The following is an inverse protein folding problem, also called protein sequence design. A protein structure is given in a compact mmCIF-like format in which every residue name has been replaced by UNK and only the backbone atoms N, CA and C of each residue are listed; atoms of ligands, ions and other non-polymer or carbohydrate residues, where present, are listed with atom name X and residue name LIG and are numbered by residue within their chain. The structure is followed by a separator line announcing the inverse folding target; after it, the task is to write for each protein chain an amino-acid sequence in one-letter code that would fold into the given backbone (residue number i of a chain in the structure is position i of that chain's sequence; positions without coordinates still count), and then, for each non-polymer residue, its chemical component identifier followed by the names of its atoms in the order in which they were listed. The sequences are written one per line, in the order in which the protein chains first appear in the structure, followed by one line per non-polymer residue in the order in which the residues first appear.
data_IF_997959625371
#
_entry.id   IF_997959625371
#
_cell.length_a   1.000
_cell.length_b   1.000
_cell.length_c   1.000
_cell.angle_alpha   90.00
_cell.angle_beta   90.00
_cell.angle_gamma   90.00
#
_symmetry.space_group_name_H-M   'P 1'
#
loop_
_entity.id
_entity.type
_entity.pdbx_description
1 polymer ?
#
# COMPACT_ATOMS: atom_id res chain seq x y z
N UNK A 1 14.76 133.48 -34.21
CA UNK A 1 16.21 132.09 -33.57
C UNK A 1 16.22 131.96 -31.90
N UNK A 2 14.99 132.75 -31.17
CA UNK A 2 15.21 131.73 -29.66
C UNK A 2 13.95 131.51 -29.53
N UNK A 3 12.72 131.45 -30.39
CA UNK A 3 11.76 130.65 -30.34
C UNK A 3 11.80 129.23 -30.80
N UNK A 4 12.08 129.21 -31.73
CA UNK A 4 13.04 127.28 -32.10
C UNK A 4 13.59 127.23 -31.23
N UNK A 5 14.56 127.32 -30.60
CA UNK A 5 15.41 127.12 -29.21
C UNK A 5 14.76 126.52 -28.68
N UNK A 6 13.60 127.44 -27.74
CA UNK A 6 12.37 126.96 -26.46
C UNK A 6 11.95 125.62 -26.94
N UNK A 7 11.32 125.72 -28.58
CA UNK A 7 11.05 124.21 -28.84
C UNK A 7 11.65 123.04 -28.49
N UNK A 8 12.82 123.10 -29.28
CA UNK A 8 14.00 122.18 -29.07
C UNK A 8 14.16 121.76 -27.67
N UNK A 9 14.36 122.68 -26.82
CA UNK A 9 14.63 122.47 -25.40
C UNK A 9 13.30 122.20 -24.30
N UNK A 10 12.11 122.01 -24.72
CA UNK A 10 11.01 121.29 -24.33
C UNK A 10 10.75 119.84 -24.79
N UNK A 11 11.03 119.72 -26.34
CA UNK A 11 10.79 118.26 -26.69
C UNK A 11 11.98 117.51 -26.40
N UNK A 12 13.41 118.17 -25.82
CA UNK A 12 14.45 117.48 -25.41
C UNK A 12 13.98 117.60 -23.98
N UNK A 13 13.11 118.08 -22.75
CA UNK A 13 12.72 117.78 -21.59
C UNK A 13 11.78 116.61 -22.09
N UNK A 14 10.89 116.37 -22.77
CA UNK A 14 9.92 115.38 -23.00
C UNK A 14 10.32 114.22 -23.23
N UNK A 15 11.82 114.01 -24.15
CA UNK A 15 11.97 112.80 -24.50
C UNK A 15 12.48 112.18 -23.23
N UNK A 16 13.43 113.18 -22.42
CA UNK A 16 14.57 112.61 -21.15
C UNK A 16 13.37 111.86 -20.76
N UNK A 17 12.45 112.81 -19.88
CA UNK A 17 10.75 111.89 -19.28
C UNK A 17 10.31 110.99 -20.00
N UNK A 18 10.12 110.35 -20.93
CA UNK A 18 9.91 109.25 -22.06
C UNK A 18 11.01 108.09 -21.42
N UNK A 19 12.30 109.04 -22.08
CA UNK A 19 13.39 108.09 -22.07
C UNK A 19 13.21 107.34 -20.09
N UNK A 20 13.41 107.82 -19.17
CA UNK A 20 12.98 107.87 -17.97
C UNK A 20 11.80 106.63 -17.34
N UNK A 21 10.99 107.32 -17.82
CA UNK A 21 9.66 106.22 -17.93
C UNK A 21 9.73 104.78 -18.64
N UNK A 22 10.55 104.79 -19.67
CA UNK A 22 11.01 103.63 -20.23
C UNK A 22 11.98 102.78 -19.60
N UNK A 23 12.97 103.43 -18.91
CA UNK A 23 13.96 103.26 -18.33
C UNK A 23 13.59 102.54 -16.99
N UNK A 24 12.53 102.63 -16.48
CA UNK A 24 11.69 102.25 -14.78
C UNK A 24 11.10 101.03 -15.37
N UNK A 25 9.93 101.10 -16.60
CA UNK A 25 9.65 99.90 -17.65
C UNK A 25 10.56 98.86 -17.70
N UNK A 26 11.70 99.35 -18.44
CA UNK A 26 12.18 98.16 -18.67
C UNK A 26 12.89 97.65 -17.26
N UNK A 27 13.32 98.23 -16.52
CA UNK A 27 13.78 97.82 -15.16
C UNK A 27 12.47 96.61 -14.48
N UNK A 28 11.43 97.41 -14.34
CA UNK A 28 9.79 96.19 -13.95
C UNK A 28 9.81 95.23 -14.63
N UNK A 29 10.16 95.06 -16.39
CA UNK A 29 9.87 94.11 -16.94
C UNK A 29 10.81 93.01 -16.82
N UNK A 30 12.51 93.69 -16.44
CA UNK A 30 13.19 92.53 -16.14
C UNK A 30 12.64 91.99 -15.12
N UNK A 31 12.55 92.36 -13.74
CA UNK A 31 12.49 91.58 -12.73
C UNK A 31 10.93 91.18 -12.71
N UNK A 32 10.31 91.48 -13.33
CA UNK A 32 8.81 90.56 -13.71
C UNK A 32 9.74 89.21 -14.34
N UNK A 33 10.39 89.36 -15.18
CA UNK A 33 10.87 88.60 -16.28
C UNK A 33 12.16 87.33 -15.13
N UNK A 34 12.38 87.82 -14.39
CA UNK A 34 13.84 86.96 -13.79
C UNK A 34 12.89 86.31 -12.19
N UNK A 35 11.64 86.71 -11.83
CA UNK A 35 10.98 86.47 -10.83
C UNK A 35 10.39 84.99 -11.45
N UNK A 36 9.56 85.25 -12.90
CA UNK A 36 9.06 84.11 -13.75
C UNK A 36 9.72 82.94 -13.97
N UNK A 37 11.43 83.23 -14.79
CA UNK A 37 12.14 82.56 -14.81
C UNK A 37 12.35 81.28 -13.21
N UNK A 38 12.94 82.07 -12.71
CA UNK A 38 13.20 81.45 -10.97
C UNK A 38 11.52 80.59 -10.53
N UNK A 39 10.48 80.65 -10.81
CA UNK A 39 8.77 79.92 -10.56
C UNK A 39 9.56 78.98 -11.53
N UNK A 40 9.78 79.31 -13.59
CA UNK A 40 9.79 78.10 -13.99
C UNK A 40 10.97 76.68 -13.68
N UNK A 41 11.78 77.31 -13.53
CA UNK A 41 12.90 76.41 -12.85
C UNK A 41 12.45 75.74 -11.69
N UNK A 42 11.73 76.24 -10.55
CA UNK A 42 11.37 75.75 -9.31
C UNK A 42 10.36 74.33 -10.09
N UNK A 43 9.42 75.18 -10.58
CA UNK A 43 8.15 73.72 -11.38
C UNK A 43 9.09 72.99 -12.26
N UNK A 44 9.72 73.22 -12.93
CA UNK A 44 10.54 72.06 -13.65
C UNK A 44 11.29 70.66 -12.79
N UNK A 45 11.90 71.59 -12.14
CA UNK A 45 12.60 70.63 -10.45
C UNK A 45 11.21 69.78 -10.06
N UNK A 46 10.47 70.31 -9.75
CA UNK A 46 8.88 69.60 -9.05
C UNK A 46 8.16 68.29 -10.27
N UNK A 47 8.08 68.96 -11.13
CA UNK A 47 7.78 68.04 -12.02
C UNK A 47 9.37 66.72 -12.63
N UNK A 48 10.33 67.27 -12.51
CA UNK A 48 11.04 65.88 -12.40
C UNK A 48 10.85 64.39 -11.03
N UNK A 49 11.04 65.61 -10.40
CA UNK A 49 10.54 64.76 -9.02
C UNK A 49 9.29 63.84 -8.92
N UNK A 50 8.26 64.74 -9.58
CA UNK A 50 7.38 63.50 -9.45
C UNK A 50 6.93 62.73 -10.56
N UNK A 51 8.20 63.00 -11.99
CA UNK A 51 8.55 62.05 -12.52
C UNK A 51 9.39 60.59 -12.30
N UNK A 52 9.99 61.15 -11.34
CA UNK A 52 11.48 59.81 -10.76
C UNK A 52 10.03 58.75 -9.90
N UNK A 53 9.46 59.64 -8.89
CA UNK A 53 8.20 58.74 -8.39
C UNK A 53 7.15 58.40 -8.87
N UNK A 54 6.21 58.48 -10.05
CA UNK A 54 5.43 58.25 -10.77
C UNK A 54 6.58 56.41 -11.55
N UNK A 55 7.42 56.82 -11.72
CA UNK A 55 8.44 55.58 -12.79
C UNK A 55 9.03 54.81 -11.10
N UNK A 56 8.95 55.36 -10.17
CA UNK A 56 9.25 54.06 -8.85
C UNK A 56 8.25 53.61 -8.36
N UNK A 57 7.29 54.42 -8.58
CA UNK A 57 5.63 53.38 -7.96
C UNK A 57 5.29 52.69 -9.35
N UNK A 58 5.36 53.24 -10.34
CA UNK A 58 4.79 51.86 -11.90
C UNK A 58 6.15 50.78 -11.28
N UNK A 59 7.06 50.47 -11.19
CA UNK A 59 7.92 49.71 -11.24
C UNK A 59 7.87 48.42 -9.78
N UNK A 60 7.15 48.97 -9.04
CA UNK A 60 6.82 48.97 -7.94
C UNK A 60 5.38 47.98 -8.02
N UNK A 61 4.52 48.65 -8.42
CA UNK A 61 3.46 48.12 -8.92
C UNK A 61 3.34 46.80 -9.74
N UNK A 62 4.83 46.70 -10.76
CA UNK A 62 4.82 45.39 -11.65
C UNK A 62 5.69 44.31 -10.53
N UNK A 63 6.76 44.92 -9.60
CA UNK A 63 7.28 43.87 -9.11
C UNK A 63 6.14 42.84 -8.02
N UNK A 64 5.08 43.44 -7.81
CA UNK A 64 3.80 43.27 -7.04
C UNK A 64 2.96 42.27 -7.51
N UNK A 65 2.97 42.51 -8.93
CA UNK A 65 2.06 42.26 -9.72
C UNK A 65 2.20 40.80 -10.43
N UNK A 66 4.11 40.92 -10.25
CA UNK A 66 4.93 39.78 -10.93
C UNK A 66 4.92 38.35 -9.70
N UNK A 67 4.80 39.35 -8.51
CA UNK A 67 4.67 38.39 -7.06
C UNK A 67 3.26 37.93 -6.63
N UNK A 68 2.62 38.61 -6.98
CA UNK A 68 0.97 37.77 -7.13
C UNK A 68 0.56 36.58 -8.00
N UNK A 69 1.15 36.82 -9.38
CA UNK A 69 1.38 35.78 -10.05
C UNK A 69 2.12 34.52 -9.85
N UNK A 70 3.13 34.73 -9.08
CA UNK A 70 4.04 33.65 -8.64
C UNK A 70 3.47 33.40 -7.10
N UNK A 71 2.28 33.68 -6.77
CA UNK A 71 2.25 33.17 -5.18
C UNK A 71 0.45 32.41 -5.43
N UNK A 72 0.08 32.94 -6.68
CA UNK A 72 -1.38 32.44 -7.27
C UNK A 72 -0.45 30.73 -8.26
N UNK A 73 0.37 31.04 -8.35
CA UNK A 73 0.83 29.51 -9.35
C UNK A 73 1.31 28.29 -7.84
N UNK A 74 1.87 29.09 -6.83
CA UNK A 74 2.06 28.56 -5.99
C UNK A 74 0.99 27.67 -4.66
N UNK A 75 -0.13 29.07 -4.84
CA UNK A 75 -1.52 28.17 -4.53
C UNK A 75 -2.14 27.62 -5.15
N UNK A 76 -2.40 27.16 -6.63
CA UNK A 76 -2.80 26.25 -7.67
C UNK A 76 -1.49 24.44 -7.49
N UNK A 77 -0.53 24.85 -6.97
CA UNK A 77 0.82 23.74 -6.93
C UNK A 77 0.29 23.11 -5.44
N UNK A 78 -0.54 23.80 -4.87
CA UNK A 78 -0.60 23.06 -2.88
C UNK A 78 -1.40 23.06 -3.25
N UNK A 79 -3.08 23.13 -4.31
CA UNK A 79 -4.35 22.88 -4.37
C UNK A 79 -4.16 21.24 -4.97
N UNK A 80 -3.18 21.28 -6.01
CA UNK A 80 -3.16 19.98 -6.97
C UNK A 80 -2.45 19.16 -5.47
N UNK A 81 -1.24 19.13 -5.00
CA UNK A 81 -0.73 18.33 -4.12
C UNK A 81 -1.55 17.60 -3.07
N UNK A 82 -2.50 18.65 -2.37
CA UNK A 82 -3.71 18.58 -1.58
C UNK A 82 -4.74 17.25 -2.42
N UNK A 83 -4.83 17.81 -3.02
CA UNK A 83 -6.11 16.63 -4.06
C UNK A 83 -5.24 15.61 -3.91
N UNK A 84 -3.98 15.37 -4.80
CA UNK A 84 -2.76 13.99 -4.57
C UNK A 84 -3.15 13.21 -3.00
N UNK A 85 -2.98 14.22 -1.84
CA UNK A 85 -3.23 13.60 -0.84
C UNK A 85 -4.03 12.86 -0.16
N UNK A 86 -5.57 13.95 -0.46
CA UNK A 86 -6.82 13.25 -0.22
C UNK A 86 -7.16 11.58 -1.13
N UNK A 87 -6.80 11.28 -2.68
CA UNK A 87 -6.46 10.52 -3.00
C UNK A 87 -5.77 9.36 -2.83
N UNK A 88 -4.77 9.24 -2.63
CA UNK A 88 -3.64 8.62 -1.50
C UNK A 88 -4.50 8.02 -0.13
N UNK A 89 -5.00 9.22 0.74
CA UNK A 89 -5.55 8.64 1.82
C UNK A 89 -6.86 7.61 1.50
N UNK A 90 -7.92 8.32 0.85
CA UNK A 90 -8.99 6.91 0.55
C UNK A 90 -8.26 5.51 -0.12
N UNK A 91 -7.49 5.31 -1.24
CA UNK A 91 -6.11 4.49 -1.36
C UNK A 91 -5.90 3.47 -0.12
N UNK A 92 -5.17 4.33 0.38
CA UNK A 92 -4.96 3.64 1.80
C UNK A 92 -5.79 3.54 2.73
N UNK A 93 -7.35 3.88 3.18
CA UNK A 93 -8.23 3.34 3.72
C UNK A 93 -8.64 1.82 2.74
N UNK A 94 -8.98 2.30 1.64
CA UNK A 94 -8.98 0.97 0.98
C UNK A 94 -8.23 -0.70 1.25
N UNK A 95 -7.08 -0.19 0.99
CA UNK A 95 -6.20 -1.26 1.02
C UNK A 95 -5.52 -1.53 2.58
N UNK A 96 -6.52 -0.93 3.61
CA UNK A 96 -6.21 -1.49 5.20
C UNK A 96 -7.71 -1.83 5.19
N UNK A 97 -8.32 -1.84 4.52
CA UNK A 97 -9.88 -3.02 4.76
C UNK A 97 -9.31 -3.73 4.02
N UNK A 98 -9.08 -4.26 2.71
CA UNK A 98 -8.67 -5.16 1.66
C UNK A 98 -7.84 -6.03 2.64
N UNK A 99 -7.05 -6.16 3.41
CA UNK A 99 -5.98 -6.35 4.05
C UNK A 99 -6.46 -6.98 5.33
N UNK A 100 -7.42 -6.07 5.86
CA UNK A 100 -7.61 -6.84 7.10
C UNK A 100 -8.92 -7.95 6.53
N UNK A 101 -9.17 -7.88 5.56
CA UNK A 101 -10.26 -8.74 5.22
C UNK A 101 -9.81 -10.13 4.60
N UNK A 102 -8.66 -9.97 3.83
CA UNK A 102 -7.36 -11.59 3.88
C UNK A 102 -6.94 -11.97 4.50
N UNK A 103 -6.53 -11.24 5.91
CA UNK A 103 -6.19 -11.60 7.01
C UNK A 103 -7.19 -12.84 7.63
N UNK A 104 -8.23 -11.84 7.76
CA UNK A 104 -8.94 -12.93 8.41
C UNK A 104 -9.27 -14.28 7.61
N UNK A 105 -9.57 -14.15 6.31
CA UNK A 105 -9.96 -15.07 5.12
C UNK A 105 -8.90 -16.52 5.79
N UNK A 106 -7.51 -15.74 5.71
CA UNK A 106 -6.50 -16.80 5.72
C UNK A 106 -6.58 -17.22 7.70
N UNK A 107 -7.10 -16.74 8.55
CA UNK A 107 -7.45 -17.49 9.58
C UNK A 107 -8.27 -18.11 9.41
N UNK A 108 -9.52 -18.30 9.15
CA UNK A 108 -10.44 -19.06 8.94
C UNK A 108 -9.88 -20.47 7.65
N UNK A 109 -9.40 -20.10 6.56
CA UNK A 109 -9.26 -21.58 6.25
C UNK A 109 -7.90 -21.98 6.92
N UNK A 110 -7.12 -21.34 7.54
CA UNK A 110 -5.94 -22.19 8.38
C UNK A 110 -6.53 -23.01 9.63
N UNK A 111 -7.91 -22.35 10.08
CA UNK A 111 -9.16 -22.80 11.09
C UNK A 111 -9.28 -24.23 10.44
N UNK A 112 -9.64 -24.24 9.10
CA UNK A 112 -10.75 -25.53 8.40
C UNK A 112 -9.44 -26.69 7.91
N UNK A 113 -8.57 -26.18 8.17
CA UNK A 113 -7.27 -26.60 7.43
C UNK A 113 -6.83 -27.57 7.95
N UNK A 114 -6.74 -27.16 9.44
CA UNK A 114 -6.39 -27.68 10.84
C UNK A 114 -7.36 -29.09 10.96
N UNK A 115 -8.91 -28.27 11.22
CA UNK A 115 -9.86 -28.91 11.24
C UNK A 115 -10.01 -30.66 10.64
N UNK A 116 -9.94 -30.09 9.04
CA UNK A 116 -9.76 -31.21 8.14
C UNK A 116 -8.66 -32.04 8.40
N UNK A 117 -7.56 -31.51 9.12
CA UNK A 117 -6.85 -32.41 8.86
C UNK A 117 -6.90 -33.19 10.21
N UNK A 118 -7.09 -33.31 11.68
CA UNK A 118 -7.64 -33.74 12.40
C UNK A 118 -8.57 -34.53 12.47
N UNK A 119 -9.58 -34.43 11.53
CA UNK A 119 -10.66 -35.35 10.82
C UNK A 119 -10.17 -36.41 10.12
N UNK A 120 -9.18 -36.00 9.19
CA UNK A 120 -8.53 -36.60 7.85
C UNK A 120 -7.62 -38.64 9.04
N UNK A 121 -7.00 -37.49 10.09
CA UNK A 121 -6.19 -38.13 11.37
C UNK A 121 -7.33 -39.63 11.52
N UNK A 122 -8.43 -38.95 12.08
CA UNK A 122 -8.62 -40.05 13.10
C UNK A 122 -9.43 -40.84 11.93
N UNK A 123 -9.82 -40.52 10.57
CA UNK A 123 -10.61 -41.48 10.17
C UNK A 123 -9.54 -42.45 9.53
N UNK A 124 -8.19 -42.43 9.89
CA UNK A 124 -6.75 -42.69 9.33
C UNK A 124 -6.87 -43.90 10.51
N UNK A 125 -6.86 -43.50 11.69
CA UNK A 125 -6.54 -44.61 13.14
C UNK A 125 -7.74 -45.70 13.22
N UNK A 126 -8.79 -44.97 13.00
CA UNK A 126 -10.24 -45.88 12.59
C UNK A 126 -9.71 -47.37 11.20
N UNK A 127 -9.76 -46.57 10.44
CA UNK A 127 -9.63 -47.66 9.27
C UNK A 127 -7.70 -48.23 9.75
N UNK A 128 -6.97 -47.94 10.39
CA UNK A 128 -6.07 -48.90 10.82
C UNK A 128 -6.63 -49.86 11.88
N UNK A 129 -7.15 -49.81 12.91
CA UNK A 129 -7.50 -49.98 14.13
C UNK A 129 -8.95 -51.26 13.65
N UNK A 130 -9.26 -50.62 12.61
CA UNK A 130 -10.32 -52.26 12.02
C UNK A 130 -9.78 -53.27 10.80
N UNK A 131 -8.41 -52.43 10.29
CA UNK A 131 -7.52 -53.57 9.28
C UNK A 131 -6.80 -54.41 10.63
N UNK A 132 -6.24 -54.17 11.94
CA UNK A 132 -5.87 -55.05 12.24
C UNK A 132 -6.91 -55.84 13.44
N UNK A 133 -8.28 -55.23 13.83
CA UNK A 133 -9.57 -55.86 14.11
C UNK A 133 -9.52 -57.38 13.13
N UNK A 134 -9.69 -56.89 11.82
CA UNK A 134 -10.09 -57.82 11.21
C UNK A 134 -9.11 -59.38 10.66
N UNK A 135 -7.05 -58.40 10.74
CA UNK A 135 -6.14 -59.47 10.51
C UNK A 135 -5.94 -60.12 11.98
N UNK A 136 -6.68 -60.17 12.98
CA UNK A 136 -6.75 -61.34 14.47
C UNK A 136 -7.21 -62.24 13.86
N UNK A 137 -6.14 -63.35 14.43
CA UNK A 137 -6.75 -64.84 14.12
C UNK A 137 -7.80 -65.10 15.19
N UNK A 138 -8.91 -65.54 14.64
CA UNK A 138 -10.21 -65.78 15.51
C UNK A 138 -9.56 -67.16 15.73
N UNK A 139 -9.72 -67.82 16.84
CA UNK A 139 -9.43 -69.18 17.20
C UNK A 139 -11.04 -69.72 17.57
N UNK A 140 -10.87 -70.85 16.18
CA UNK A 140 -12.13 -71.56 15.83
C UNK A 140 -12.95 -72.28 17.21
N UNK A 141 -13.75 -72.29 17.41
CA UNK A 141 -14.51 -72.98 18.78
C UNK A 141 -14.71 -74.08 18.05
N UNK A 142 -14.04 -74.94 18.79
CA UNK A 142 -14.13 -76.48 18.83
C UNK A 142 -15.57 -76.73 18.19
N UNK A 143 -16.89 -76.26 18.92
CA UNK A 143 -18.06 -77.01 18.67
C UNK A 143 -18.84 -76.19 17.10
N UNK A 144 -18.24 -75.52 16.78
CA UNK A 144 -18.50 -74.73 15.47
C UNK A 144 -17.98 -75.69 14.39
N UNK A 145 -16.40 -76.11 14.48
CA UNK A 145 -15.87 -76.84 12.95
C UNK A 145 -16.44 -78.22 12.96
N UNK A 146 -17.70 -78.62 12.47
CA UNK A 146 -17.76 -79.80 12.09
C UNK A 146 -16.93 -80.18 10.95
N UNK A 147 -16.50 -79.71 10.19
CA UNK A 147 -15.44 -80.69 9.38
C UNK A 147 -13.42 -79.76 8.98
N UNK A 148 -12.87 -80.58 8.37
CA UNK A 148 -11.60 -80.08 8.41
C UNK A 148 -11.76 -78.60 7.68
N UNK A 149 -11.23 -77.40 8.07
CA UNK A 149 -11.00 -76.26 7.23
C UNK A 149 -10.32 -76.34 5.86
N UNK A 150 -9.11 -77.50 6.03
CA UNK A 150 -8.30 -77.48 4.53
C UNK A 150 -8.72 -78.59 3.74
N UNK A 151 -9.19 -79.62 4.32
CA UNK A 151 -9.68 -81.02 3.28
C UNK A 151 -11.22 -81.18 3.15
N UNK A 152 -12.44 -80.08 4.02
CA UNK A 152 -13.54 -80.21 4.57
C UNK A 152 -13.99 -81.37 4.62
N UNK A 153 -13.17 -82.48 5.22
CA UNK A 153 -13.76 -83.71 5.73
C UNK A 153 -14.29 -83.26 7.17
N UNK A 154 -15.41 -84.12 7.49
CA UNK A 154 -16.27 -83.89 8.40
C UNK A 154 -15.26 -84.99 9.58
N UNK A 155 -15.52 -83.89 11.26
CA UNK A 155 -14.68 -84.85 12.02
C UNK A 155 -15.41 -86.02 12.81
N UNK A 156 -15.56 -87.08 13.28
CA UNK A 156 -15.51 -88.14 13.83
C UNK A 156 -14.70 -88.23 15.05
N UNK A 157 -15.33 -89.17 15.90
CA UNK A 157 -14.30 -89.93 17.35
C UNK A 157 -13.02 -90.54 16.54
N UNK A 158 -13.20 -90.78 15.39
CA UNK A 158 -11.61 -91.28 14.80
C UNK A 158 -11.02 -90.55 14.28
N UNK A 159 -11.34 -89.01 13.88
CA UNK A 159 -11.22 -87.66 13.07
C UNK A 159 -10.85 -86.94 14.00
N UNK A 160 -9.99 -86.62 15.03
CA UNK A 160 -9.87 -85.66 16.11
C UNK A 160 -9.37 -84.22 15.44
N UNK A 161 -10.37 -82.89 16.08
CA UNK A 161 -9.82 -81.84 15.89
C UNK A 161 -8.38 -81.28 16.45
N UNK A 162 -7.70 -80.35 15.50
CA UNK A 162 -6.54 -79.73 15.70
C UNK A 162 -6.48 -78.36 15.64
N UNK A 163 -5.97 -77.34 15.84
CA UNK A 163 -5.84 -75.94 15.51
C UNK A 163 -4.34 -75.35 14.83
N UNK A 164 -4.21 -74.97 14.17
CA UNK A 164 -3.53 -74.10 13.40
C UNK A 164 -2.70 -72.97 14.69
N UNK A 165 -1.73 -73.37 15.10
CA UNK A 165 -1.65 -72.03 16.42
C UNK A 165 -0.76 -70.79 15.83
N UNK A 166 -1.14 -70.94 14.11
CA UNK A 166 -0.95 -69.46 13.24
C UNK A 166 -2.20 -68.78 13.02
N UNK A 167 -3.03 -69.59 12.24
CA UNK A 167 -4.07 -69.20 11.85
C UNK A 167 -5.60 -69.18 12.88
N UNK A 168 -5.20 -69.87 13.48
CA UNK A 168 -6.46 -70.17 14.69
C UNK A 168 -7.74 -71.40 14.34
N UNK A 169 -7.65 -71.62 12.70
CA UNK A 169 -8.54 -72.86 12.72
C UNK A 169 -8.65 -73.65 12.49
N UNK A 170 -9.92 -75.01 12.70
CA UNK A 170 -9.56 -75.73 13.24
C UNK A 170 -9.25 -77.19 11.68
N UNK A 171 -7.94 -78.29 12.07
CA UNK A 171 -7.55 -79.08 10.79
C UNK A 171 -7.80 -80.52 11.68
N UNK A 172 -7.73 -81.32 10.52
CA UNK A 172 -7.48 -82.99 11.12
C UNK A 172 -5.90 -82.84 11.23
N UNK A 173 -5.84 -84.37 11.51
CA UNK A 173 -4.04 -84.52 11.76
C UNK A 173 -2.90 -84.69 10.41
N UNK A 174 -3.73 -85.24 9.71
CA UNK A 174 -3.39 -85.16 7.79
C UNK A 174 -3.08 -83.58 7.74
N UNK A 175 -3.86 -82.58 7.98
CA UNK A 175 -3.77 -81.22 7.48
C UNK A 175 -2.96 -80.42 8.11
N UNK A 176 -2.84 -80.60 9.49
CA UNK A 176 -1.90 -79.97 10.11
C UNK A 176 -0.73 -80.47 10.82
N UNK A 177 -0.16 -82.12 10.45
CA UNK A 177 0.82 -82.37 10.91
C UNK A 177 2.12 -81.95 11.40
N UNK A 178 2.68 -80.96 10.51
CA UNK A 178 3.77 -80.25 10.73
C UNK A 178 3.80 -78.98 12.16
N UNK A 179 4.90 -78.78 12.77
CA UNK A 179 5.22 -77.91 13.56
C UNK A 179 6.20 -76.84 12.86
N UNK A 180 6.31 -75.52 13.68
CA UNK A 180 7.20 -74.67 13.23
C UNK A 180 7.20 -73.23 14.39
N UNK A 181 8.71 -73.09 14.42
CA UNK A 181 9.04 -72.27 15.62
C UNK A 181 7.96 -70.73 15.41
N UNK A 182 7.01 -70.16 15.86
CA UNK A 182 6.54 -69.10 16.44
C UNK A 182 6.97 -68.63 17.65
N UNK A 183 6.75 -67.23 17.12
CA UNK A 183 7.03 -65.90 17.95
C UNK A 183 6.06 -65.70 19.39
N UNK A 184 7.06 -65.64 20.41
CA UNK A 184 5.99 -66.14 21.82
C UNK A 184 5.82 -67.42 22.25
N UNK A 185 6.47 -69.02 21.54
CA UNK A 185 6.84 -69.64 21.90
C UNK A 185 7.99 -70.48 21.88
N UNK A 186 8.54 -71.50 23.68
CA UNK A 186 9.54 -72.09 23.53
C UNK A 186 9.51 -73.40 22.67
N UNK A 187 9.02 -73.69 21.81
CA UNK A 187 8.96 -75.33 21.26
C UNK A 187 7.87 -75.03 20.22
N UNK A 188 8.29 -75.38 18.66
CA UNK A 188 7.58 -75.70 18.12
C UNK A 188 6.20 -76.75 18.16
N UNK A 189 5.24 -75.44 17.39
CA UNK A 189 4.09 -75.51 17.76
C UNK A 189 3.30 -75.92 16.43
N UNK A 190 2.13 -76.75 16.54
CA UNK A 190 1.27 -77.34 15.21
C UNK A 190 0.97 -76.05 14.27
N UNK A 191 0.80 -76.43 13.31
CA UNK A 191 0.32 -75.63 12.11
C UNK A 191 -0.39 -76.29 10.80
N UNK A 192 -1.18 -75.57 10.18
CA UNK A 192 -1.66 -76.35 8.89
C UNK A 192 -0.69 -76.14 8.08
N UNK A 193 -0.86 -77.24 6.50
CA UNK A 193 -0.16 -77.24 5.60
C UNK A 193 0.36 -75.59 5.32
N UNK A 194 -0.99 -75.31 5.13
CA UNK A 194 -0.71 -73.95 4.18
C UNK A 194 0.40 -72.58 4.99
N UNK A 195 -0.38 -72.44 6.53
CA UNK A 195 0.80 -71.71 7.35
C UNK A 195 2.22 -72.51 7.40
N UNK A 196 2.68 -73.56 7.27
CA UNK A 196 3.77 -74.17 7.15
C UNK A 196 4.56 -73.68 6.07
N UNK A 197 3.90 -73.66 5.21
CA UNK A 197 4.25 -73.37 3.45
C UNK A 197 5.02 -71.74 3.97
N UNK A 198 4.40 -71.03 3.93
CA UNK A 198 4.15 -69.56 4.32
C UNK A 198 5.06 -69.49 4.93
N UNK A 199 5.42 -70.01 6.45
CA UNK A 199 6.47 -69.38 7.30
C UNK A 199 7.89 -70.01 6.33
N UNK A 200 7.97 -70.94 5.70
CA UNK A 200 9.33 -71.54 5.08
C UNK A 200 9.85 -71.02 4.11
N UNK A 201 8.77 -69.80 3.34
CA UNK A 201 9.43 -68.58 1.91
C UNK A 201 10.04 -67.08 3.04
N UNK A 202 9.61 -67.67 4.09
CA UNK A 202 10.01 -66.10 4.61
C UNK A 202 11.41 -66.56 5.09
#
# INVERSE_FOLDING_TARGET
MGSTIHQLDEKLQDDKAARKDLEETARSLGQKAATAESRAVAAEGDLRIEREWRISLQESMVRDRDKISMLTQEVESLKSIGQKYLALQEEQHVLKTQYSEAQKTLEEVGATLSENKLQLQELLEKEAAQAVADDTPTWTSDKDATACTACTKEFTIARRKHHCRRCGHIFCGACSEKTVALTGNTKPVRVCDACFAEVRLT
#
